data_IF_839308762705
#
_entry.id   IF_839308762705
#
_cell.length_a   1.000
_cell.length_b   1.000
_cell.length_c   1.000
_cell.angle_alpha   90.00
_cell.angle_beta   90.00
_cell.angle_gamma   90.00
#
_symmetry.space_group_name_H-M   'P 1'
#
loop_
_entity.id
_entity.type
_entity.pdbx_description
1 polymer ?
#
# COMPACT_ATOMS: atom_id res chain seq x y z
N UNK A 1 13.71 11.71 -18.58
CA UNK A 1 14.65 11.50 -17.84
C UNK A 1 15.25 12.10 -16.87
N UNK A 2 15.54 11.85 -15.65
CA UNK A 2 16.40 13.01 -14.46
C UNK A 2 17.78 12.67 -15.15
N UNK A 3 17.93 14.19 -15.33
CA UNK A 3 19.28 14.66 -15.51
C UNK A 3 20.14 14.36 -13.87
N UNK A 4 20.53 13.69 -13.59
CA UNK A 4 21.33 13.43 -12.61
C UNK A 4 22.41 13.99 -12.76
N UNK A 5 23.31 14.23 -11.60
CA UNK A 5 24.63 14.51 -11.80
C UNK A 5 25.77 14.13 -11.96
N UNK A 6 25.49 12.46 -11.63
CA UNK A 6 25.99 11.31 -11.53
C UNK A 6 26.56 10.31 -12.61
N UNK A 7 27.60 9.94 -12.92
CA UNK A 7 27.70 8.87 -13.70
C UNK A 7 26.98 7.49 -12.91
N UNK A 8 26.23 6.79 -13.73
CA UNK A 8 25.71 5.75 -13.32
C UNK A 8 25.59 4.57 -14.35
N UNK A 9 25.36 3.42 -14.03
CA UNK A 9 25.32 1.97 -14.88
C UNK A 9 24.26 0.98 -14.04
N UNK A 10 23.23 0.62 -14.83
CA UNK A 10 23.01 -0.45 -14.15
C UNK A 10 22.98 -1.55 -14.23
N UNK A 11 23.56 -2.70 -13.42
CA UNK A 11 23.87 -4.14 -13.45
C UNK A 11 22.97 -5.20 -13.47
N UNK A 12 21.88 -5.24 -12.89
CA UNK A 12 20.79 -5.87 -12.15
C UNK A 12 19.65 -5.14 -11.93
N UNK A 13 18.17 -5.54 -12.19
CA UNK A 13 16.74 -4.86 -11.41
C UNK A 13 16.00 -5.96 -11.23
N UNK A 14 15.58 -6.09 -9.82
CA UNK A 14 14.00 -6.79 -9.53
C UNK A 14 12.93 -6.14 -9.66
N UNK A 15 12.35 -5.77 -10.90
CA UNK A 15 10.90 -5.05 -10.76
C UNK A 15 10.03 -5.69 -9.54
N UNK A 16 9.04 -4.58 -9.13
CA UNK A 16 8.12 -4.42 -7.97
C UNK A 16 7.54 -5.55 -8.27
N UNK A 17 6.88 -6.29 -7.49
CA UNK A 17 6.23 -7.35 -7.45
C UNK A 17 5.46 -7.16 -6.31
N UNK A 18 3.60 -7.58 -6.45
CA UNK A 18 2.81 -7.89 -5.57
C UNK A 18 2.90 -8.38 -4.48
N UNK A 19 3.45 -9.55 -4.97
CA UNK A 19 3.55 -10.92 -3.65
C UNK A 19 5.25 -10.31 -3.32
N UNK A 20 6.30 -9.44 -3.92
CA UNK A 20 7.46 -8.71 -2.78
C UNK A 20 7.23 -7.58 -1.92
N UNK A 21 6.58 -6.99 -2.76
CA UNK A 21 5.93 -5.32 -2.06
C UNK A 21 7.12 -4.94 -2.07
N UNK A 22 8.17 -4.88 -2.81
CA UNK A 22 9.69 -3.95 -3.28
C UNK A 22 9.77 -4.67 -4.33
N UNK A 23 10.98 -3.39 -5.14
CA UNK A 23 11.83 -3.42 -6.33
C UNK A 23 13.64 -3.12 -5.92
N UNK A 24 14.35 -3.81 -6.77
CA UNK A 24 15.81 -3.53 -6.42
C UNK A 24 16.37 -3.04 -7.50
N UNK A 25 17.72 -2.79 -7.32
CA UNK A 25 18.59 -2.47 -8.54
C UNK A 25 19.62 -2.76 -8.07
N UNK A 26 21.05 -2.97 -8.92
CA UNK A 26 22.18 -3.68 -8.60
C UNK A 26 22.70 -2.51 -9.92
N UNK A 27 23.77 -1.03 -9.40
CA UNK A 27 23.91 0.18 -10.02
C UNK A 27 25.25 0.19 -9.90
N UNK A 28 26.69 0.77 -10.91
CA UNK A 28 27.50 1.29 -10.64
C UNK A 28 27.22 3.12 -10.51
N UNK A 29 27.60 3.35 -9.21
CA UNK A 29 27.66 4.71 -9.24
C UNK A 29 28.66 5.62 -8.65
N UNK A 30 29.61 6.21 -9.51
CA UNK A 30 31.17 6.84 -9.69
C UNK A 30 32.38 5.39 -9.35
N UNK A 31 31.79 4.45 -9.77
CA UNK A 31 32.56 3.88 -9.78
C UNK A 31 32.10 2.29 -8.93
N UNK A 32 31.41 3.06 -8.01
CA UNK A 32 31.03 1.79 -6.79
C UNK A 32 29.67 0.92 -7.01
N UNK A 33 29.90 0.03 -6.37
CA UNK A 33 28.84 -0.68 -7.25
C UNK A 33 28.02 -0.78 -5.49
N UNK A 34 26.59 -0.49 -5.86
CA UNK A 34 25.48 -0.20 -4.98
C UNK A 34 24.18 -1.26 -5.14
N UNK A 35 23.49 -2.09 -4.17
CA UNK A 35 22.90 -3.33 -4.45
C UNK A 35 21.63 -2.47 -3.22
N UNK A 36 20.91 -1.99 -3.65
CA UNK A 36 19.43 -0.98 -3.51
C UNK A 36 17.97 -2.03 -3.77
N UNK A 37 17.61 -2.06 -2.48
CA UNK A 37 15.99 -2.57 -2.78
C UNK A 37 15.11 -1.46 -1.97
N UNK A 38 14.09 -1.34 -2.06
CA UNK A 38 13.22 -0.13 -1.96
C UNK A 38 11.44 -0.67 -1.80
N UNK A 39 10.58 -0.61 -1.09
CA UNK A 39 9.02 -0.75 -0.88
C UNK A 39 8.71 -0.65 0.70
N UNK A 40 7.80 -2.07 0.46
CA UNK A 40 6.87 -1.60 1.95
C UNK A 40 7.98 -2.17 2.95
N UNK A 41 7.68 -1.10 4.41
CA UNK A 41 7.84 -1.39 5.37
C UNK A 41 8.72 -2.60 5.80
N UNK A 42 7.23 -3.62 6.49
CA UNK A 42 6.83 -4.43 6.81
C UNK A 42 8.02 -5.88 5.57
N UNK A 43 8.15 -5.80 4.50
CA UNK A 43 8.35 -6.54 3.34
C UNK A 43 10.23 -6.33 3.55
N UNK A 44 10.43 -4.94 3.39
CA UNK A 44 12.03 -4.57 3.76
C UNK A 44 12.80 -5.05 4.83
N UNK A 45 12.09 -4.73 5.47
CA UNK A 45 12.22 -5.04 7.34
C UNK A 45 13.04 -7.00 7.16
N UNK A 46 12.48 -7.75 6.48
CA UNK A 46 12.70 -8.92 6.65
C UNK A 46 14.01 -9.20 6.38
N UNK A 47 15.15 -8.19 5.23
CA UNK A 47 15.98 -8.55 4.56
C UNK A 47 16.74 -7.69 4.97
N UNK A 48 16.34 -6.29 5.43
CA UNK A 48 17.41 -5.55 6.17
C UNK A 48 16.38 -4.90 7.75
N UNK A 49 17.07 -5.63 8.26
CA UNK A 49 16.16 -5.57 10.38
C UNK A 49 16.45 -4.07 10.74
N UNK A 50 14.84 -4.07 10.90
CA UNK A 50 14.98 -1.93 11.76
C UNK A 50 14.90 -2.57 13.47
N UNK A 51 15.60 -1.67 13.94
CA UNK A 51 15.61 -1.25 15.65
C UNK A 51 14.02 -1.21 15.72
N UNK A 52 13.70 -1.20 16.76
CA UNK A 52 12.81 -1.34 17.45
C UNK A 52 12.24 0.34 17.37
N UNK A 53 13.13 1.44 18.07
CA UNK A 53 13.05 2.71 17.77
C UNK A 53 12.24 3.29 15.96
N UNK A 54 13.36 2.57 15.07
CA UNK A 54 12.87 2.87 13.95
C UNK A 54 11.40 2.25 13.49
N UNK A 55 10.97 1.32 13.64
CA UNK A 55 10.03 0.40 13.64
C UNK A 55 8.74 1.19 14.25
N UNK A 56 9.02 2.07 15.30
CA UNK A 56 7.90 2.84 16.22
C UNK A 56 7.93 4.01 15.17
N UNK A 57 8.85 4.44 14.99
CA UNK A 57 8.44 5.81 14.36
C UNK A 57 7.90 5.82 12.83
N UNK A 58 8.23 4.62 12.04
CA UNK A 58 7.65 4.13 11.01
C UNK A 58 5.99 4.40 11.16
N UNK A 59 5.81 2.93 12.23
CA UNK A 59 4.22 3.17 12.77
C UNK A 59 3.51 4.53 12.70
N UNK A 60 4.14 5.64 13.61
CA UNK A 60 3.56 6.52 14.04
C UNK A 60 3.70 7.89 12.36
N UNK A 61 4.67 7.27 11.53
CA UNK A 61 4.26 8.13 10.26
C UNK A 61 3.26 7.80 9.64
N UNK A 62 3.24 6.37 9.83
CA UNK A 62 1.95 5.44 9.25
C UNK A 62 0.17 5.72 9.56
N UNK A 63 0.27 6.32 11.38
CA UNK A 63 -0.31 6.88 11.49
C UNK A 63 -1.15 8.19 11.15
N UNK A 64 -0.11 8.89 11.06
CA UNK A 64 -0.20 10.21 10.32
C UNK A 64 -0.76 10.19 8.94
N UNK A 65 -1.43 8.82 8.52
CA UNK A 65 -1.26 8.80 6.88
C UNK A 65 -0.63 9.17 5.90
N UNK A 66 0.83 8.65 6.37
CA UNK A 66 1.67 8.78 5.24
C UNK A 66 2.06 7.46 4.60
N UNK A 67 1.97 7.42 3.46
CA UNK A 67 2.63 6.17 2.70
C UNK A 67 4.38 6.34 3.15
N UNK A 68 4.63 5.70 3.59
CA UNK A 68 6.14 4.77 4.06
C UNK A 68 6.77 3.72 2.75
N UNK A 69 7.98 4.60 2.70
CA UNK A 69 8.74 3.31 1.75
C UNK A 69 10.31 3.62 2.28
N UNK A 70 10.20 1.90 2.79
CA UNK A 70 11.74 1.80 3.00
C UNK A 70 12.82 1.80 2.15
N UNK A 71 14.18 2.21 2.27
CA UNK A 71 15.53 2.14 1.00
C UNK A 71 16.45 1.36 2.18
N UNK A 72 16.73 0.70 2.00
CA UNK A 72 17.93 -0.71 2.28
C UNK A 72 19.17 -0.90 0.98
N UNK A 73 20.22 -0.94 1.81
CA UNK A 73 21.50 -1.32 0.95
C UNK A 73 21.63 -2.62 1.65
N UNK A 74 22.66 -2.97 0.36
CA UNK A 74 23.13 -4.62 0.90
C UNK A 74 25.12 -4.22 0.59
N UNK A 75 25.85 -5.04 0.78
CA UNK A 75 27.04 -5.02 1.00
C UNK A 75 27.55 -6.06 -0.29
N UNK A 76 26.72 -7.20 -0.45
CA UNK A 76 26.58 -8.22 -1.37
C UNK A 76 26.54 -7.76 -2.71
N UNK A 77 27.56 -7.57 -3.06
CA UNK A 77 26.90 -7.10 -5.12
C UNK A 77 26.95 -8.63 -6.20
N UNK A 78 27.34 -9.64 -5.36
CA UNK A 78 27.77 -10.66 -6.39
C UNK A 78 26.22 -11.74 -6.69
N UNK A 79 25.52 -11.91 -5.43
CA UNK A 79 24.48 -12.33 -5.30
C UNK A 79 23.05 -12.18 -6.35
N UNK A 80 22.40 -12.24 -7.11
CA UNK A 80 21.81 -11.75 -7.85
C UNK A 80 20.38 -11.17 -6.70
N UNK A 81 19.79 -10.85 -7.00
CA UNK A 81 18.84 -9.53 -6.60
C UNK A 81 17.70 -10.43 -5.59
N UNK A 82 17.29 -11.35 -6.37
CA UNK A 82 16.41 -12.64 -6.40
C UNK A 82 16.14 -13.03 -5.33
N UNK A 83 17.45 -13.19 -4.59
CA UNK A 83 18.51 -14.28 -3.60
C UNK A 83 18.88 -13.82 -2.81
N UNK A 84 18.81 -12.41 -2.28
CA UNK A 84 18.82 -11.56 -1.37
C UNK A 84 18.72 -12.15 -0.40
N UNK A 85 19.69 -12.62 1.09
CA UNK A 85 19.48 -13.13 2.38
C UNK A 85 18.73 -12.53 3.22
N UNK A 86 17.88 -12.88 4.13
CA UNK A 86 17.14 -12.22 5.19
C UNK A 86 18.40 -11.76 6.21
N UNK A 87 18.36 -10.18 6.64
CA UNK A 87 19.35 -9.95 7.45
C UNK A 87 20.60 -9.60 7.23
N UNK A 88 20.87 -9.61 5.86
CA UNK A 88 22.31 -9.05 4.81
C UNK A 88 22.07 -7.84 4.90
N UNK A 89 20.60 -6.46 4.41
CA UNK A 89 20.96 -5.68 4.48
C UNK A 89 20.61 -4.73 5.39
N UNK A 90 21.39 -3.34 5.09
CA UNK A 90 21.13 -2.14 6.76
C UNK A 90 20.21 -1.10 5.75
N UNK A 91 19.56 -0.64 7.22
CA UNK A 91 18.31 0.57 6.51
C UNK A 91 19.36 1.64 5.93
N UNK A 92 18.80 2.62 4.98
CA UNK A 92 19.33 3.40 4.74
C UNK A 92 18.60 5.19 4.37
N UNK A 93 17.28 4.78 4.27
CA UNK A 93 16.27 5.95 4.35
C UNK A 93 15.29 5.25 4.18
N UNK A 94 14.69 6.75 4.52
CA UNK A 94 12.59 6.22 4.56
C UNK A 94 12.36 7.61 3.94
N UNK A 95 11.34 7.29 3.01
CA UNK A 95 10.75 8.15 1.71
C UNK A 95 9.43 8.26 2.02
N UNK A 96 8.80 9.36 2.56
CA UNK A 96 7.36 9.64 2.98
C UNK A 96 6.51 10.56 2.07
N UNK A 97 5.49 9.60 1.42
CA UNK A 97 4.76 10.22 0.45
C UNK A 97 3.59 10.65 1.15
N UNK A 98 2.84 11.77 0.86
CA UNK A 98 1.53 11.93 1.19
C UNK A 98 0.49 12.03 -0.13
N UNK A 99 -0.44 11.23 0.34
CA UNK A 99 -1.68 11.52 -0.66
C UNK A 99 -2.33 12.66 -0.38
N UNK A 100 -2.19 13.94 -1.48
CA UNK A 100 -3.00 15.07 -1.39
C UNK A 100 -4.35 14.36 -2.33
N UNK A 101 -5.65 15.36 -1.28
CA UNK A 101 -6.68 14.90 -2.12
C UNK A 101 -6.69 16.14 -3.32
N UNK A 102 -7.65 15.64 -4.35
CA UNK A 102 -7.72 16.53 -5.88
C UNK A 102 -8.76 17.83 -4.89
N UNK A 103 -8.57 18.75 -5.35
CA UNK A 103 -9.50 20.24 -5.23
C UNK A 103 -10.82 19.42 -5.54
N UNK A 104 -12.11 19.95 -4.76
CA UNK A 104 -13.40 19.26 -5.28
C UNK A 104 -13.81 17.99 -4.54
N UNK A 105 -12.81 16.88 -4.04
CA UNK A 105 -13.73 15.87 -3.47
C UNK A 105 -14.04 15.91 -2.30
N UNK A 106 -13.77 16.43 -1.53
CA UNK A 106 -14.82 16.59 -0.14
C UNK A 106 -16.25 17.29 -0.77
N UNK A 107 -16.26 18.08 -1.55
CA UNK A 107 -17.32 18.55 -1.63
C UNK A 107 -18.36 17.53 -2.69
N UNK A 108 -17.28 16.82 -3.79
CA UNK A 108 -18.28 15.76 -4.64
C UNK A 108 -19.01 14.52 -3.69
N UNK A 109 -18.08 13.92 -2.53
CA UNK A 109 -18.23 13.03 -1.75
C UNK A 109 -19.13 13.02 -0.41
N UNK A 110 -19.49 14.58 -0.32
CA UNK A 110 -20.43 15.58 0.62
C UNK A 110 -21.63 15.21 -0.52
N UNK A 111 -21.64 15.25 -1.58
CA UNK A 111 -22.90 15.74 -2.81
C UNK A 111 -23.57 14.08 -3.07
N UNK A 112 -22.28 13.31 -3.41
CA UNK A 112 -23.04 11.78 -3.47
C UNK A 112 -23.89 11.16 -2.09
N UNK A 113 -23.29 11.35 -0.99
CA UNK A 113 -23.70 11.24 0.31
C UNK A 113 -25.27 11.92 0.25
N UNK A 114 -25.12 12.75 0.08
CA UNK A 114 -26.52 14.03 0.37
C UNK A 114 -27.63 12.67 -0.91
N UNK A 115 -27.43 12.45 -1.62
CA UNK A 115 -28.14 12.31 -2.83
C UNK A 115 -28.35 10.15 -2.55
N UNK A 116 -28.19 9.88 -1.04
CA UNK A 116 -28.08 8.87 -1.00
C UNK A 116 -27.69 7.42 -1.17
N UNK A 117 -26.19 8.14 -1.74
CA UNK A 117 -24.67 6.64 -2.10
C UNK A 117 -24.18 6.62 -1.25
N UNK A 118 -24.02 5.34 -1.16
CA UNK A 118 -23.32 4.75 -0.18
C UNK A 118 -21.89 4.55 -0.85
N UNK A 119 -20.79 4.97 -0.08
CA UNK A 119 -19.39 4.79 -0.56
C UNK A 119 -18.82 3.99 0.33
N UNK A 120 -18.07 2.91 -0.31
CA UNK A 120 -17.18 1.83 0.11
C UNK A 120 -15.72 2.29 -0.47
N UNK A 121 -14.78 1.89 0.14
CA UNK A 121 -13.46 2.29 -0.15
C UNK A 121 -12.78 0.73 -0.11
N UNK A 122 -12.18 0.54 -1.40
CA UNK A 122 -11.43 -0.60 -1.72
C UNK A 122 -10.07 -0.74 -2.32
N UNK A 123 -8.85 -0.81 -1.02
CA UNK A 123 -7.72 -0.66 -1.40
C UNK A 123 -6.63 -1.61 -1.24
N UNK A 124 -5.80 -1.71 -2.08
CA UNK A 124 -4.42 -2.46 -1.41
C UNK A 124 -3.38 -1.72 -0.94
N UNK A 125 -3.56 -0.67 -0.48
CA UNK A 125 -2.82 -0.34 0.50
C UNK A 125 -3.06 -0.23 2.14
N UNK A 126 -2.34 0.12 3.14
CA UNK A 126 -2.70 -0.27 4.26
C UNK A 126 -3.97 0.29 5.20
N UNK A 127 -5.12 -0.32 6.11
CA UNK A 127 -5.96 0.26 6.72
C UNK A 127 -5.78 1.66 7.03
N UNK A 128 -4.45 2.08 7.67
CA UNK A 128 -4.59 3.16 8.62
C UNK A 128 -4.68 4.61 7.74
N UNK A 129 -3.33 4.02 6.43
CA UNK A 129 -3.73 5.18 5.41
C UNK A 129 -5.15 5.31 4.58
N UNK A 130 -5.42 4.26 4.45
CA UNK A 130 -6.81 4.31 3.66
C UNK A 130 -7.93 5.18 4.20
N UNK A 131 -8.12 4.18 5.64
CA UNK A 131 -8.82 5.38 6.68
C UNK A 131 -8.67 7.24 7.06
N UNK A 132 -7.18 7.10 7.08
CA UNK A 132 -6.69 8.67 6.91
C UNK A 132 -7.28 9.68 5.64
N UNK A 133 -7.19 9.01 4.41
CA UNK A 133 -7.15 9.52 3.07
C UNK A 133 -8.94 9.52 3.16
N UNK A 134 -9.78 8.67 3.68
CA UNK A 134 -11.14 8.87 3.80
C UNK A 134 -11.97 9.23 4.76
N UNK A 135 -11.00 9.41 5.93
CA UNK A 135 -11.74 10.69 6.78
C UNK A 135 -11.45 11.85 6.02
N UNK A 136 -10.26 12.64 5.41
CA UNK A 136 -9.76 13.52 4.86
C UNK A 136 -10.71 13.73 3.80
N UNK A 137 -11.35 13.09 3.06
CA UNK A 137 -12.34 13.05 2.08
C UNK A 137 -13.55 13.02 2.74
N UNK A 138 -14.01 13.05 3.74
CA UNK A 138 -15.25 13.00 4.58
C UNK A 138 -16.08 11.79 3.90
N UNK A 139 -15.69 10.98 4.05
CA UNK A 139 -16.57 9.49 3.52
C UNK A 139 -17.14 8.99 5.11
N UNK A 140 -18.36 8.81 5.19
CA UNK A 140 -19.36 8.22 6.24
C UNK A 140 -18.76 6.76 6.78
N UNK A 141 -18.53 7.16 7.96
CA UNK A 141 -17.89 5.81 8.77
C UNK A 141 -16.64 4.96 8.07
N UNK A 142 -15.67 6.03 8.11
CA UNK A 142 -14.09 6.13 7.84
C UNK A 142 -13.43 5.40 9.09
N UNK A 143 -14.21 4.74 9.78
CA UNK A 143 -13.39 4.26 11.03
C UNK A 143 -13.54 2.28 10.96
N UNK A 144 -14.80 2.27 10.34
CA UNK A 144 -14.96 0.57 9.93
C UNK A 144 -14.35 0.18 8.60
N UNK A 145 -13.32 -0.23 9.09
CA UNK A 145 -11.95 -1.44 7.79
C UNK A 145 -12.17 -3.10 8.33
N UNK A 146 -11.70 -3.41 7.99
CA UNK A 146 -11.66 -4.64 7.32
C UNK A 146 -10.58 -5.03 6.36
N UNK A 147 -9.35 -6.16 6.81
CA UNK A 147 -8.50 -6.46 5.52
C UNK A 147 -9.02 -7.57 5.26
N UNK A 148 -7.91 -7.52 3.73
CA UNK A 148 -8.39 -8.90 2.53
C UNK A 148 -8.01 -10.24 3.62
N UNK A 149 -6.97 -9.86 4.46
CA UNK A 149 -6.16 -11.15 5.14
C UNK A 149 -8.21 -11.80 6.32
N UNK A 150 -8.45 -10.97 6.40
CA UNK A 150 -9.84 -10.85 7.26
C UNK A 150 -10.74 -11.38 6.50
N UNK A 151 -10.70 -11.16 5.26
CA UNK A 151 -11.77 -10.96 4.66
C UNK A 151 -11.95 -12.22 4.24
N UNK A 152 -10.35 -13.07 3.94
CA UNK A 152 -10.76 -14.33 3.38
C UNK A 152 -10.79 -15.93 4.29
N UNK A 153 -10.87 -15.83 5.73
CA UNK A 153 -11.25 -16.10 6.66
C UNK A 153 -12.50 -16.39 7.23
N UNK A 154 -13.50 -15.79 6.66
CA UNK A 154 -15.16 -15.64 6.79
C UNK A 154 -15.28 -16.69 5.60
N UNK A 155 -16.36 -17.29 6.04
CA UNK A 155 -18.01 -18.09 4.89
C UNK A 155 -18.90 -17.15 4.29
N UNK A 156 -19.51 -17.72 3.55
CA UNK A 156 -20.23 -16.94 2.57
C UNK A 156 -21.58 -16.08 3.53
N UNK A 157 -21.77 -16.21 4.72
CA UNK A 157 -22.70 -15.45 5.57
C UNK A 157 -22.40 -14.57 6.16
N UNK A 158 -21.04 -14.83 6.83
CA UNK A 158 -19.89 -13.67 7.36
C UNK A 158 -19.03 -12.59 6.76
N UNK A 159 -19.24 -13.21 5.61
CA UNK A 159 -18.20 -12.32 4.66
C UNK A 159 -19.62 -11.12 3.92
N UNK A 160 -20.77 -11.68 3.99
CA UNK A 160 -22.23 -10.85 3.53
C UNK A 160 -22.43 -9.75 4.49
N UNK A 161 -22.08 -10.31 5.45
CA UNK A 161 -22.36 -9.40 7.07
C UNK A 161 -21.33 -8.57 7.31
N UNK A 162 -19.77 -8.60 7.11
CA UNK A 162 -18.69 -7.89 6.91
C UNK A 162 -18.99 -6.70 5.92
N UNK A 163 -19.71 -7.13 4.26
CA UNK A 163 -19.70 -6.53 3.39
C UNK A 163 -20.52 -5.32 3.56
N UNK A 164 -21.61 -5.55 4.60
CA UNK A 164 -22.27 -4.39 4.70
C UNK A 164 -22.36 -3.77 5.99
N UNK A 165 -21.47 -3.94 6.84
CA UNK A 165 -21.03 -3.10 8.31
C UNK A 165 -19.41 -2.35 8.03
N UNK A 166 -18.79 -2.69 6.62
CA UNK A 166 -17.44 -2.14 6.40
C UNK A 166 -17.67 -1.19 5.25
N UNK A 167 -17.26 0.14 5.62
CA UNK A 167 -16.75 1.06 4.74
C UNK A 167 -15.65 0.68 3.96
N UNK A 168 -14.64 0.35 4.86
CA UNK A 168 -12.94 0.28 3.90
C UNK A 168 -12.95 -0.76 4.11
N UNK A 169 -12.20 -1.43 2.95
CA UNK A 169 -11.66 -2.55 2.15
C UNK A 169 -10.35 -2.70 2.51
N UNK A 170 -9.07 -2.62 3.25
CA UNK A 170 -8.23 -2.51 2.72
C UNK A 170 -7.41 -3.52 2.75
N UNK A 171 -5.73 -3.91 1.68
CA UNK A 171 -5.23 -4.94 1.72
C UNK A 171 -5.46 -6.35 0.74
N UNK A 172 -6.92 -5.71 0.14
CA UNK A 172 -7.60 -6.08 -0.63
C UNK A 172 -6.85 -7.13 -2.03
N UNK A 173 -7.11 -7.96 -2.02
CA UNK A 173 -6.61 -8.58 -3.51
C UNK A 173 -7.62 -8.50 -4.59
N UNK A 174 -7.04 -8.95 -6.36
CA UNK A 174 -7.91 -8.50 -6.91
C UNK A 174 -9.20 -9.46 -6.82
N UNK A 175 -9.37 -10.61 -6.47
CA UNK A 175 -10.17 -11.87 -6.57
C UNK A 175 -11.29 -11.24 -5.53
N UNK A 176 -11.09 -10.69 -4.30
CA UNK A 176 -11.82 -10.36 -2.76
C UNK A 176 -12.48 -9.04 -3.32
N UNK A 177 -11.67 -8.29 -4.33
CA UNK A 177 -12.32 -6.96 -4.81
C UNK A 177 -13.51 -7.69 -5.96
N UNK A 178 -13.36 -8.08 -6.55
CA UNK A 178 -14.59 -8.74 -7.48
C UNK A 178 -15.42 -9.21 -6.81
N UNK A 179 -15.29 -10.08 -5.74
CA UNK A 179 -16.85 -10.68 -4.87
C UNK A 179 -17.11 -9.38 -4.11
N UNK A 180 -16.71 -8.65 -3.43
CA UNK A 180 -17.03 -7.47 -2.69
C UNK A 180 -18.18 -6.70 -3.94
N UNK A 181 -17.75 -6.49 -5.15
CA UNK A 181 -18.29 -5.88 -6.40
C UNK A 181 -19.13 -6.48 -6.28
N UNK A 182 -19.44 -8.36 -6.77
CA UNK A 182 -20.32 -9.20 -6.91
C UNK A 182 -21.67 -8.82 -5.85
N UNK A 183 -20.96 -8.76 -4.64
CA UNK A 183 -22.23 -8.93 -3.33
C UNK A 183 -22.91 -7.42 -3.29
N UNK A 184 -22.30 -6.72 -3.59
CA UNK A 184 -22.74 -4.89 -4.04
C UNK A 184 -24.16 -5.10 -4.75
N UNK A 185 -23.42 -5.56 -6.13
CA UNK A 185 -24.24 -5.56 -7.28
C UNK A 185 -25.48 -6.38 -7.13
N UNK A 186 -25.31 -7.31 -6.19
CA UNK A 186 -26.84 -8.01 -6.64
C UNK A 186 -27.44 -8.08 -4.91
N UNK A 187 -27.11 -6.89 -4.17
CA UNK A 187 -28.08 -6.42 -3.43
C UNK A 187 -29.42 -5.42 -3.97
N UNK A 188 -30.76 -5.91 -3.08
CA UNK A 188 -31.55 -4.81 -3.67
C UNK A 188 -31.48 -4.38 -4.62
N UNK A 189 -31.79 -4.80 -6.14
CA UNK A 189 -31.57 -3.55 -6.79
C UNK A 189 -31.26 -2.38 -7.10
N UNK A 190 -30.01 -1.80 -6.26
CA UNK A 190 -29.36 -1.10 -6.32
C UNK A 190 -28.22 -1.05 -7.71
N UNK A 191 -28.04 0.23 -8.25
CA UNK A 191 -26.83 0.12 -9.03
C UNK A 191 -25.48 0.48 -8.33
N UNK A 192 -24.73 -0.28 -8.66
CA UNK A 192 -23.14 -0.12 -8.30
C UNK A 192 -22.55 0.34 -8.99
N UNK A 193 -21.99 0.88 -8.88
CA UNK A 193 -20.50 2.07 -9.93
C UNK A 193 -19.35 1.52 -9.19
N UNK A 194 -18.53 1.39 -9.74
CA UNK A 194 -16.89 1.03 -9.79
C UNK A 194 -16.21 2.40 -10.30
N UNK A 195 -15.09 2.99 -9.30
CA UNK A 195 -14.48 4.05 -10.00
C UNK A 195 -13.00 3.79 -9.25
N UNK A 196 -12.09 3.89 -10.51
CA UNK A 196 -10.53 3.75 -10.23
C UNK A 196 -10.01 3.11 -11.48
N UNK A 197 -8.56 2.55 -11.07
CA UNK A 197 -7.85 1.74 -11.85
C UNK A 197 -7.73 0.93 -12.15
#
# INVERSE_FOLDING_TARGET
>A
ALDLPYEYTVDDILAFSSARKFAGVRARVDGRVRTLIMGAPEYVARVAPLSTAEQQQIEKWTDDGLRVLLLAEFDDNNTPLKFLKSGSGRPLAVVLLRNLLRDGVVDTVAFLQRQGVNIRVISGDNPRTVQYVARAAGINNPDTAITGTELAELDEPAFAVAADQHTIFARVLPEQKEHLIAHFSQQNHQFTGMVGD
#
